data_IF_362963708517
#
_entry.id   IF_362963708517
#
_cell.length_a   1.000
_cell.length_b   1.000
_cell.length_c   1.000
_cell.angle_alpha   90.00
_cell.angle_beta   90.00
_cell.angle_gamma   90.00
#
_symmetry.space_group_name_H-M   'P 1'
#
loop_
_entity.id
_entity.type
_entity.pdbx_description
1 polymer ?
#
# COMPACT_ATOMS: atom_id res chain seq x y z
N UNK A 1 -31.60 3.18 6.30
CA UNK A 1 -31.51 4.22 7.60
C UNK A 1 -30.13 5.08 7.49
N UNK A 2 -30.69 6.85 7.25
CA UNK A 2 -29.55 7.78 7.64
C UNK A 2 -29.19 8.43 8.51
N UNK A 3 -27.80 8.16 8.52
CA UNK A 3 -27.20 8.82 9.84
C UNK A 3 -27.02 10.31 9.82
N UNK A 4 -26.62 10.73 11.28
CA UNK A 4 -26.48 12.22 11.18
C UNK A 4 -25.53 12.21 10.25
N UNK A 5 -24.55 13.67 9.44
CA UNK A 5 -23.69 13.72 8.66
C UNK A 5 -22.28 13.57 9.18
N UNK A 6 -21.93 14.25 10.39
CA UNK A 6 -20.75 13.45 10.92
C UNK A 6 -20.24 12.26 11.36
N UNK A 7 -21.78 11.36 11.78
CA UNK A 7 -21.23 10.27 12.06
C UNK A 7 -21.51 9.50 10.81
N UNK A 8 -22.30 9.81 9.91
CA UNK A 8 -21.90 9.27 8.17
C UNK A 8 -20.72 9.32 7.82
N UNK A 9 -19.78 10.23 7.88
CA UNK A 9 -18.27 10.82 7.68
C UNK A 9 -17.68 9.90 8.58
N UNK A 10 -17.62 9.61 9.88
CA UNK A 10 -16.67 9.17 10.59
C UNK A 10 -16.95 7.99 9.87
N UNK A 11 -17.64 7.00 10.08
CA UNK A 11 -18.39 5.95 9.62
C UNK A 11 -17.27 5.41 8.44
N UNK A 12 -17.52 6.21 7.21
CA UNK A 12 -17.50 6.21 5.79
C UNK A 12 -15.72 6.15 6.00
N UNK A 13 -15.00 7.01 6.44
CA UNK A 13 -13.74 7.12 6.96
C UNK A 13 -13.29 5.35 7.93
N UNK A 14 -13.84 5.03 8.39
CA UNK A 14 -13.58 4.09 9.41
C UNK A 14 -13.55 2.66 8.12
N UNK A 15 -14.96 2.62 7.08
CA UNK A 15 -14.78 2.26 6.24
C UNK A 15 -13.50 1.88 5.14
N UNK A 16 -13.37 2.45 4.76
CA UNK A 16 -12.14 3.27 3.37
C UNK A 16 -10.96 2.16 4.19
N UNK A 17 -10.78 2.74 5.33
CA UNK A 17 -9.79 1.64 6.16
C UNK A 17 -9.83 0.82 6.33
N UNK A 18 -10.74 0.17 6.86
CA UNK A 18 -11.32 -1.47 6.78
C UNK A 18 -11.21 -2.10 5.29
N UNK A 19 -11.55 -1.39 4.06
CA UNK A 19 -11.03 -1.66 2.74
C UNK A 19 -9.92 -1.84 2.22
N UNK A 20 -9.06 -0.99 3.15
CA UNK A 20 -7.58 -1.10 2.60
C UNK A 20 -7.31 -2.80 3.80
N UNK A 21 -7.51 -2.47 4.94
CA UNK A 21 -6.72 -3.69 5.67
C UNK A 21 -7.29 -4.86 4.98
N UNK A 22 -8.56 -5.32 4.45
CA UNK A 22 -8.97 -6.58 4.15
C UNK A 22 -8.31 -6.81 2.77
N UNK A 23 -7.88 -5.36 1.93
CA UNK A 23 -6.95 -5.82 1.17
C UNK A 23 -5.59 -6.44 0.93
N UNK A 24 -5.37 -5.72 1.66
CA UNK A 24 -3.52 -5.95 2.75
C UNK A 24 -4.00 -7.39 3.25
N UNK A 25 -5.00 -8.01 4.08
CA UNK A 25 -4.71 -9.32 4.59
C UNK A 25 -5.07 -10.16 3.61
N UNK A 26 -5.88 -10.16 2.67
CA UNK A 26 -6.16 -11.19 1.65
C UNK A 26 -4.83 -11.24 0.80
N UNK A 27 -4.57 -10.24 0.14
CA UNK A 27 -2.56 -9.84 -0.56
C UNK A 27 -1.42 -11.05 0.12
N UNK A 28 -1.86 -10.84 1.54
CA UNK A 28 -0.79 -11.36 2.20
C UNK A 28 -0.82 -13.01 2.27
N UNK A 29 -2.23 -13.32 2.50
CA UNK A 29 -2.33 -14.98 2.10
C UNK A 29 -2.35 -15.21 1.17
N UNK A 30 -2.52 -14.55 0.07
CA UNK A 30 -2.16 -15.27 -1.33
C UNK A 30 -0.69 -15.50 -1.34
N UNK A 31 0.06 -14.36 -1.04
CA UNK A 31 1.30 -14.43 -1.31
C UNK A 31 2.23 -14.66 -0.49
N UNK A 32 1.62 -15.61 1.03
CA UNK A 32 2.39 -16.17 1.61
C UNK A 32 3.67 -17.50 1.44
N UNK A 33 4.53 -16.89 1.91
CA UNK A 33 6.05 -17.46 1.14
C UNK A 33 6.53 -17.47 -0.02
N UNK A 34 6.33 -15.91 -0.49
CA UNK A 34 6.86 -15.33 -1.61
C UNK A 34 7.81 -14.21 -0.95
N UNK A 35 8.57 -14.07 -1.84
CA UNK A 35 9.99 -13.13 -1.69
C UNK A 35 9.34 -11.25 -1.97
N UNK A 36 9.40 -10.67 -0.60
CA UNK A 36 9.29 -9.42 -0.69
C UNK A 36 11.21 -9.04 -1.28
N UNK A 37 10.85 -7.19 -1.04
CA UNK A 37 12.40 -6.67 -1.85
C UNK A 37 13.49 -7.08 -0.41
N UNK A 38 12.98 -6.67 0.94
CA UNK A 38 13.67 -6.96 2.05
C UNK A 38 13.33 -7.61 3.08
N UNK A 39 11.85 -8.01 2.61
CA UNK A 39 11.14 -8.69 3.88
C UNK A 39 10.41 -9.99 2.72
N UNK A 40 10.40 -10.94 4.22
CA UNK A 40 9.55 -12.55 3.59
C UNK A 40 8.35 -12.61 3.89
N UNK A 41 7.24 -13.19 3.44
CA UNK A 41 6.18 -13.19 4.43
C UNK A 41 6.22 -14.96 4.63
N UNK A 42 6.51 -15.00 5.98
CA UNK A 42 6.30 -16.82 6.70
C UNK A 42 5.18 -17.19 7.29
N UNK A 43 4.56 -18.63 6.61
CA UNK A 43 3.04 -18.92 6.67
C UNK A 43 3.69 -19.93 7.07
N UNK A 44 3.34 -20.20 9.17
CA UNK A 44 3.59 -21.50 9.66
C UNK A 44 2.25 -22.03 9.64
N UNK A 45 1.08 -21.29 9.20
CA UNK A 45 -0.57 -22.39 8.94
C UNK A 45 -0.28 -23.02 8.10
N UNK A 46 -1.11 -23.96 8.51
CA UNK A 46 -1.52 -25.43 7.03
C UNK A 46 -2.68 -24.72 6.10
N UNK A 47 -2.53 -25.55 5.17
CA UNK A 47 -3.10 -24.93 3.74
C UNK A 47 -5.03 -24.87 4.53
N UNK A 48 -5.47 -25.63 5.03
CA UNK A 48 -6.97 -25.75 5.82
C UNK A 48 -6.84 -24.67 6.80
N UNK A 49 -6.56 -24.16 7.19
CA UNK A 49 -6.35 -22.72 8.28
C UNK A 49 -6.20 -21.60 7.46
N UNK A 50 -5.40 -21.70 6.31
CA UNK A 50 -5.47 -20.45 5.48
C UNK A 50 -6.32 -20.04 4.60
N UNK A 51 -7.15 -21.17 3.97
CA UNK A 51 -7.95 -21.73 2.85
C UNK A 51 -9.59 -20.74 4.10
N UNK A 52 -9.64 -21.47 5.28
CA UNK A 52 -10.36 -20.96 6.35
C UNK A 52 -10.34 -19.29 6.46
N UNK A 53 -9.30 -18.88 6.39
CA UNK A 53 -9.11 -17.44 6.87
C UNK A 53 -9.48 -16.22 5.88
N UNK A 54 -9.46 -16.71 4.36
CA UNK A 54 -9.87 -16.33 2.75
C UNK A 54 -10.80 -16.21 3.04
N UNK A 55 -12.14 -17.61 3.45
CA UNK A 55 -13.29 -17.12 3.56
C UNK A 55 -14.21 -16.17 4.82
N UNK A 56 -13.20 -16.61 5.92
CA UNK A 56 -13.83 -15.70 6.86
C UNK A 56 -13.26 -13.84 6.15
N UNK A 57 -12.33 -13.98 5.95
CA UNK A 57 -11.91 -12.30 5.40
C UNK A 57 -13.22 -11.89 4.38
N UNK A 58 -12.96 -12.66 3.80
CA UNK A 58 -14.81 -12.34 2.72
C UNK A 58 -15.94 -12.24 3.01
N UNK A 59 -16.52 -13.01 4.33
CA UNK A 59 -17.46 -13.12 4.83
C UNK A 59 -17.29 -11.56 5.64
N UNK A 60 -16.68 -11.37 6.86
CA UNK A 60 -16.18 -10.25 7.29
C UNK A 60 -16.36 -8.76 6.14
N UNK A 61 -15.68 -8.81 4.86
CA UNK A 61 -15.87 -7.82 3.70
C UNK A 61 -17.08 -7.80 3.51
N UNK A 62 -18.30 -8.90 3.53
CA UNK A 62 -19.46 -9.25 3.13
C UNK A 62 -20.48 -8.12 4.54
N UNK A 63 -20.15 -8.47 5.73
CA UNK A 63 -20.71 -7.89 6.61
C UNK A 63 -20.07 -6.44 6.32
N UNK A 64 -19.19 -5.56 6.54
CA UNK A 64 -18.87 -4.45 6.09
C UNK A 64 -19.80 -3.89 5.19
N UNK A 65 -19.95 -4.50 4.06
CA UNK A 65 -20.83 -4.31 2.85
C UNK A 65 -22.54 -4.07 3.31
N UNK A 66 -22.66 -4.79 4.14
CA UNK A 66 -24.34 -4.67 5.23
C UNK A 66 -24.26 -3.40 5.58
N UNK A 67 -23.49 -3.77 6.67
CA UNK A 67 -23.29 -2.27 7.53
C UNK A 67 -23.19 -1.01 6.56
N UNK A 68 -22.01 -0.79 5.59
CA UNK A 68 -23.06 0.27 4.64
C UNK A 68 -24.25 0.59 4.01
N UNK A 69 -24.64 -0.49 3.74
CA UNK A 69 -26.11 -0.53 2.86
C UNK A 69 -27.10 -0.14 3.99
N UNK A 70 -27.40 -1.08 5.38
CA UNK A 70 -27.89 -0.49 6.21
C UNK A 70 -27.69 1.25 6.80
N UNK A 71 -27.04 1.51 6.59
CA UNK A 71 -26.90 3.35 6.82
C UNK A 71 -27.01 4.00 5.39
N UNK A 72 -26.84 3.32 4.51
CA UNK A 72 -26.83 4.40 3.46
C UNK A 72 -25.98 4.97 3.03
N UNK A 73 -24.56 4.81 3.41
CA UNK A 73 -23.92 5.28 3.10
C UNK A 73 -23.14 5.18 1.60
N UNK A 74 -22.83 6.80 1.11
CA UNK A 74 -22.42 6.76 -0.16
C UNK A 74 -21.36 6.01 -0.95
N UNK A 75 -20.95 5.40 -2.00
CA UNK A 75 -19.77 4.79 -2.07
C UNK A 75 -18.63 5.86 -3.05
N UNK A 76 -17.79 5.85 -2.77
CA UNK A 76 -16.43 7.14 -3.25
C UNK A 76 -15.81 5.99 -4.01
N UNK A 77 -15.59 6.57 -4.88
CA UNK A 77 -15.04 6.31 -6.23
C UNK A 77 -13.68 6.30 -6.22
N UNK A 78 -12.82 5.33 -6.62
CA UNK A 78 -10.91 6.04 -6.29
C UNK A 78 -10.79 6.00 -8.10
N UNK A 79 -10.21 6.86 -8.15
CA UNK A 79 -9.49 6.90 -9.75
C UNK A 79 -8.16 6.11 -9.54
N UNK A 80 -7.96 5.17 -10.30
CA UNK A 80 -6.76 4.25 -10.37
C UNK A 80 -5.06 5.09 -11.03
N UNK A 81 -5.83 5.65 -11.63
CA UNK A 81 -4.91 6.50 -12.03
C UNK A 81 -4.26 7.61 -11.25
N UNK A 82 -5.12 8.53 -10.47
CA UNK A 82 -4.68 8.89 -9.10
C UNK A 82 -3.51 7.99 -8.02
N UNK A 83 -4.73 6.79 -7.79
CA UNK A 83 -3.37 6.27 -6.83
C UNK A 83 -2.63 5.81 -6.87
N UNK A 84 -2.29 5.05 -8.45
CA UNK A 84 -1.61 5.13 -9.11
C UNK A 84 0.15 6.30 -9.12
N UNK A 85 -0.64 7.13 -9.70
CA UNK A 85 0.30 8.18 -9.36
C UNK A 85 0.64 8.98 -7.78
N UNK A 86 0.25 8.78 -6.82
CA UNK A 86 0.15 9.07 -5.25
C UNK A 86 1.41 8.48 -4.70
N UNK A 87 1.14 6.94 -5.18
CA UNK A 87 2.27 5.95 -4.91
C UNK A 87 3.66 6.12 -5.34
N UNK A 88 3.65 6.53 -6.96
CA UNK A 88 4.85 6.36 -7.39
C UNK A 88 5.35 7.77 -6.88
N UNK A 89 4.45 9.18 -6.73
CA UNK A 89 5.13 9.68 -5.77
C UNK A 89 5.80 9.91 -4.49
N UNK A 90 5.16 9.14 -3.72
CA UNK A 90 5.84 8.86 -2.45
C UNK A 90 7.01 8.18 -2.37
N UNK A 91 7.01 6.78 -3.62
CA UNK A 91 8.27 6.48 -3.66
C UNK A 91 8.91 7.41 -3.72
N UNK A 92 9.22 8.28 -5.32
CA UNK A 92 9.88 9.48 -5.44
C UNK A 92 10.63 10.02 -4.20
N UNK A 93 9.86 10.87 -3.15
CA UNK A 93 10.08 11.16 -2.37
C UNK A 93 11.37 10.45 -1.13
N UNK A 94 10.45 8.96 -0.88
CA UNK A 94 11.57 8.38 0.09
C UNK A 94 12.54 7.82 -0.58
N UNK A 95 12.74 8.03 -2.24
CA UNK A 95 14.13 7.71 -2.39
C UNK A 95 15.28 9.01 -2.64
N UNK A 96 14.61 9.70 -2.37
CA UNK A 96 15.19 11.34 -2.62
C UNK A 96 15.61 11.10 -0.67
N UNK A 97 15.21 10.85 0.13
CA UNK A 97 15.66 11.02 1.49
C UNK A 97 16.48 10.36 1.58
N UNK A 98 16.85 8.80 0.90
CA UNK A 98 17.28 7.73 1.16
C UNK A 98 18.77 7.96 0.08
N UNK A 99 19.34 9.24 -0.31
CA UNK A 99 20.23 9.74 -0.99
C UNK A 99 21.60 10.01 0.21
N UNK A 100 23.20 9.77 0.32
CA UNK A 100 23.59 9.63 0.99
C UNK A 100 24.16 10.83 1.87
N UNK A 101 23.67 12.06 0.92
CA UNK A 101 23.81 13.31 1.75
C UNK A 101 22.72 14.04 2.64
N UNK A 102 21.74 13.16 2.45
CA UNK A 102 20.68 13.00 3.23
C UNK A 102 20.82 12.11 4.54
N UNK A 103 21.63 11.37 4.59
CA UNK A 103 21.72 10.13 5.43
C UNK A 103 22.64 10.58 6.34
N UNK A 104 23.33 11.85 6.15
CA UNK A 104 24.58 12.49 7.01
C UNK A 104 24.18 12.27 8.33
N UNK A 105 22.86 12.46 8.82
CA UNK A 105 23.01 12.43 10.14
C UNK A 105 22.33 10.93 11.33
N UNK A 106 22.75 9.96 10.44
CA UNK A 106 22.72 8.21 10.87
C UNK A 106 23.27 7.90 11.01
N UNK A 107 24.74 8.37 11.84
CA UNK A 107 25.90 7.39 12.22
C UNK A 107 27.06 7.41 10.97
N UNK A 108 27.77 6.56 10.80
CA UNK A 108 28.73 6.64 10.03
C UNK A 108 28.75 7.16 8.65
N UNK A 109 29.30 8.24 8.16
CA UNK A 109 29.49 8.22 6.50
C UNK A 109 30.10 7.43 5.78
N UNK A 110 28.93 7.31 4.50
CA UNK A 110 29.58 6.52 3.86
C UNK A 110 30.72 6.14 3.32
N UNK A 111 31.35 5.27 3.01
CA UNK A 111 32.81 5.07 2.44
C UNK A 111 32.19 5.52 0.62
N UNK A 112 33.42 6.09 0.03
CA UNK A 112 33.28 7.12 -1.30
C UNK A 112 32.33 5.93 -2.41
N UNK A 113 32.80 4.90 -2.06
CA UNK A 113 32.21 3.80 -3.09
C UNK A 113 31.35 3.22 -2.93
N UNK A 114 31.04 3.01 -1.61
CA UNK A 114 29.31 2.48 -1.01
C UNK A 114 28.42 3.84 -1.48
N UNK A 115 28.75 5.03 -1.10
CA UNK A 115 27.90 6.34 -1.35
C UNK A 115 27.45 6.83 -3.19
N UNK A 116 29.04 6.48 -3.73
CA UNK A 116 28.67 6.05 -4.92
C UNK A 116 27.78 5.26 -5.70
N UNK A 117 27.61 3.74 -5.75
CA UNK A 117 26.98 3.28 -6.00
C UNK A 117 25.03 3.17 -5.45
N UNK A 118 25.26 3.97 -4.43
CA UNK A 118 23.70 3.90 -3.67
C UNK A 118 23.23 5.15 -4.42
N UNK A 119 23.64 6.22 -4.61
CA UNK A 119 23.57 7.60 -5.69
C UNK A 119 23.62 7.10 -6.90
N UNK A 120 24.03 6.24 -7.72
CA UNK A 120 23.56 5.77 -9.03
C UNK A 120 22.57 5.08 -9.13
N UNK A 121 22.30 3.98 -7.78
CA UNK A 121 21.07 3.11 -7.83
C UNK A 121 19.52 3.82 -7.98
N UNK A 122 19.69 4.73 -7.01
CA UNK A 122 18.64 5.98 -6.49
C UNK A 122 18.20 6.68 -8.21
N UNK A 123 19.33 7.05 -8.56
CA UNK A 123 19.27 8.12 -10.04
C UNK A 123 18.88 6.88 -10.81
N UNK A 124 18.61 5.60 -11.26
CA UNK A 124 18.25 4.71 -11.76
C UNK A 124 16.95 4.46 -11.36
N UNK A 125 16.26 4.15 -10.18
CA UNK A 125 15.30 3.62 -9.73
C UNK A 125 14.39 5.05 -9.78
N UNK A 126 14.69 6.32 -9.66
CA UNK A 126 13.89 7.67 -9.92
C UNK A 126 13.63 7.84 -11.34
N UNK A 127 14.66 7.76 -12.33
CA UNK A 127 14.53 7.66 -14.01
C UNK A 127 13.14 6.29 -14.14
N UNK A 128 12.81 5.21 -13.61
CA UNK A 128 12.30 4.30 -13.82
C UNK A 128 10.54 4.70 -13.48
N UNK A 129 11.11 5.40 -11.98
CA UNK A 129 9.55 5.66 -11.63
C UNK A 129 8.90 7.30 -12.59
N UNK A 130 9.97 7.71 -13.10
CA UNK A 130 9.82 8.87 -14.31
C UNK A 130 9.61 8.17 -15.33
N UNK A 131 9.48 7.28 -15.77
CA UNK A 131 9.42 6.65 -16.89
C UNK A 131 8.00 5.99 -16.97
N UNK A 132 7.26 5.30 -15.74
CA UNK A 132 6.10 4.81 -15.34
C UNK A 132 5.06 5.85 -15.29
N UNK A 133 5.16 6.55 -14.85
CA UNK A 133 4.48 8.14 -14.82
C UNK A 133 4.57 8.46 -15.60
N UNK A 134 5.28 8.73 -16.85
CA UNK A 134 4.77 8.99 -18.27
C UNK A 134 3.97 8.47 -18.93
N UNK A 135 4.28 6.93 -18.93
CA UNK A 135 3.45 6.61 -19.41
C UNK A 135 1.87 6.25 -18.75
N UNK A 136 2.05 6.43 -17.84
CA UNK A 136 0.23 6.78 -16.99
C UNK A 136 -0.24 7.96 -17.42
N UNK A 137 0.06 8.96 -17.32
CA UNK A 137 -0.11 10.37 -17.88
C UNK A 137 -0.22 9.97 -19.19
N UNK A 138 -0.21 9.35 -20.15
CA UNK A 138 -0.14 8.72 -21.41
C UNK A 138 -1.22 8.11 -21.66
N UNK A 139 -1.89 7.28 -20.89
CA UNK A 139 -2.95 6.24 -20.92
C UNK A 139 -4.19 6.89 -20.87
#
# INVERSE_FOLDING_TARGET
>A
MKLHELHARSLESTLILADESLLRMRRLLREAGQEGIVRQVTNTMNEDARHDLIVAIDELARDFQSLAADFSLEQHDLDLRRVLDAELSSLWVDLQDCRPDRMKGYGQTFTPEAGALLENRIERLLARIEAIRTTLLKS
#
